data_IF_849230472053
#
_entry.id   IF_849230472053
#
_cell.length_a   1.000
_cell.length_b   1.000
_cell.length_c   1.000
_cell.angle_alpha   90.00
_cell.angle_beta   90.00
_cell.angle_gamma   90.00
#
_symmetry.space_group_name_H-M   'P 1'
#
loop_
_entity.id
_entity.type
_entity.pdbx_description
1 polymer ?
#
# COMPACT_ATOMS: atom_id res chain seq x y z
N UNK A 1 -11.64 -40.88 -9.26
CA UNK A 1 -12.07 -40.00 -8.27
C UNK A 1 -11.10 -38.86 -9.64
N UNK A 2 -11.59 -38.10 -10.08
CA UNK A 2 -10.76 -36.85 -10.56
C UNK A 2 -10.25 -35.32 -9.56
N UNK A 3 -8.94 -35.53 -9.20
CA UNK A 3 -8.62 -34.55 -8.00
C UNK A 3 -8.48 -33.48 -9.13
N UNK A 4 -9.60 -32.45 -9.27
CA UNK A 4 -9.12 -31.38 -10.06
C UNK A 4 -9.39 -29.94 -8.51
N UNK A 5 -8.66 -29.69 -8.03
CA UNK A 5 -8.61 -28.76 -6.92
C UNK A 5 -8.42 -27.65 -8.18
N UNK A 6 -8.95 -26.77 -8.88
CA UNK A 6 -8.61 -25.67 -9.94
C UNK A 6 -8.35 -24.50 -8.76
N UNK A 7 -6.99 -24.21 -9.22
CA UNK A 7 -6.00 -23.73 -8.82
C UNK A 7 -5.31 -22.25 -9.12
N UNK A 8 -5.69 -21.25 -8.80
CA UNK A 8 -5.17 -19.97 -9.39
C UNK A 8 -3.99 -19.71 -8.74
N UNK A 9 -3.50 -18.85 -9.46
CA UNK A 9 -1.48 -18.11 -9.18
C UNK A 9 -1.96 -16.83 -9.12
N UNK A 10 -1.20 -16.25 -7.57
CA UNK A 10 -1.09 -14.93 -7.19
C UNK A 10 0.28 -14.29 -7.16
N UNK A 11 0.79 -13.85 -8.30
CA UNK A 11 1.71 -12.93 -8.29
C UNK A 11 1.78 -11.27 -7.09
N UNK A 12 2.66 -11.73 -6.14
CA UNK A 12 2.72 -10.65 -5.18
C UNK A 12 4.08 -10.21 -5.35
N UNK A 13 4.55 -8.80 -6.12
CA UNK A 13 6.06 -8.70 -6.70
C UNK A 13 6.25 -9.91 -7.16
N UNK A 14 7.44 -10.63 -6.36
CA UNK A 14 8.25 -11.51 -7.10
C UNK A 14 7.96 -12.73 -5.93
N UNK A 15 6.87 -12.74 -5.68
CA UNK A 15 6.66 -14.28 -4.85
C UNK A 15 5.06 -14.53 -5.20
N UNK A 16 4.88 -15.81 -5.76
CA UNK A 16 4.18 -16.90 -5.99
C UNK A 16 3.32 -17.27 -4.51
N UNK A 17 2.26 -17.26 -5.31
CA UNK A 17 0.56 -17.71 -3.92
C UNK A 17 0.06 -18.17 -4.63
N UNK A 18 -0.18 -19.36 -3.98
CA UNK A 18 -1.63 -20.34 -4.96
C UNK A 18 -2.83 -20.11 -3.94
N UNK A 19 -3.95 -19.96 -4.88
CA UNK A 19 -5.20 -20.10 -3.93
C UNK A 19 -5.88 -21.28 -4.86
N UNK A 20 -6.66 -21.64 -4.04
CA UNK A 20 -8.30 -22.58 -4.51
C UNK A 20 -9.53 -21.90 -4.12
N UNK A 21 -10.15 -22.18 -5.20
CA UNK A 21 -11.54 -21.79 -5.29
C UNK A 21 -12.19 -21.81 -3.85
N UNK A 22 -12.43 -22.63 -3.53
CA UNK A 22 -12.63 -22.71 -1.62
C UNK A 22 -11.73 -21.69 -1.11
N UNK A 23 -10.67 -21.37 -1.50
CA UNK A 23 -10.01 -20.48 0.04
C UNK A 23 -10.68 -18.52 -1.12
N UNK A 24 -10.51 -18.83 -2.33
CA UNK A 24 -11.22 -17.45 -2.87
C UNK A 24 -12.32 -16.94 -2.51
N UNK A 25 -13.58 -18.18 -2.23
CA UNK A 25 -14.81 -18.06 -1.81
C UNK A 25 -15.33 -17.87 -0.58
N UNK A 26 -14.34 -17.75 0.78
CA UNK A 26 -14.57 -17.81 2.14
C UNK A 26 -14.76 -16.51 2.44
N UNK A 27 -14.43 -15.36 2.19
CA UNK A 27 -14.69 -14.19 2.05
C UNK A 27 -14.89 -13.40 0.82
N UNK A 28 -15.77 -13.93 0.13
CA UNK A 28 -17.03 -13.33 -0.93
C UNK A 28 -17.91 -12.58 -1.17
N UNK A 29 -18.45 -11.81 -1.63
CA UNK A 29 -17.50 -11.34 -2.77
C UNK A 29 -16.39 -10.59 -2.40
N UNK A 30 -14.94 -11.01 -3.39
CA UNK A 30 -13.74 -9.76 -3.20
C UNK A 30 -12.87 -9.84 -4.52
N UNK A 31 -11.76 -9.64 -4.01
CA UNK A 31 -10.66 -8.85 -5.68
C UNK A 31 -10.59 -10.61 -6.53
N UNK A 32 -10.46 -11.54 -5.58
CA UNK A 32 -9.94 -12.71 -6.60
C UNK A 32 -10.94 -13.64 -7.09
N UNK A 33 -12.21 -13.26 -6.46
CA UNK A 33 -13.56 -14.08 -7.24
C UNK A 33 -14.03 -13.23 -8.33
N UNK A 34 -14.41 -11.83 -8.22
CA UNK A 34 -14.32 -11.00 -8.99
C UNK A 34 -12.83 -11.02 -10.41
N UNK A 35 -11.95 -11.35 -10.43
CA UNK A 35 -10.76 -11.38 -11.01
C UNK A 35 -10.68 -12.98 -11.66
N UNK A 36 -10.69 -13.73 -10.85
CA UNK A 36 -10.30 -15.05 -11.61
C UNK A 36 -11.55 -16.00 -12.03
N UNK A 37 -12.78 -15.29 -11.55
CA UNK A 37 -14.46 -16.03 -12.06
C UNK A 37 -14.97 -15.02 -12.63
N UNK A 38 -16.05 -15.33 -14.13
CA UNK A 38 -16.84 -14.93 -14.46
C UNK A 38 -18.44 -14.75 -13.77
N UNK A 39 -19.81 -14.26 -13.76
CA UNK A 39 -20.53 -14.22 -13.57
C UNK A 39 -21.26 -15.87 -13.39
N UNK A 40 -20.96 -16.65 -14.06
CA UNK A 40 -21.35 -17.94 -14.22
C UNK A 40 -20.74 -18.68 -13.00
N UNK A 41 -19.40 -18.25 -12.90
CA UNK A 41 -18.32 -19.47 -11.79
C UNK A 41 -17.54 -20.03 -12.36
N UNK A 42 -17.36 -19.58 -13.76
CA UNK A 42 -16.24 -20.29 -14.66
C UNK A 42 -15.25 -19.53 -14.32
N UNK A 43 -13.81 -20.00 -14.49
CA UNK A 43 -12.83 -19.35 -14.90
C UNK A 43 -12.17 -18.58 -16.28
N UNK A 44 -11.90 -17.43 -15.97
CA UNK A 44 -11.41 -16.40 -16.69
C UNK A 44 -10.08 -16.16 -16.68
N UNK A 45 -9.55 -16.14 -16.31
CA UNK A 45 -8.33 -16.02 -15.92
C UNK A 45 -7.06 -16.99 -14.36
N UNK A 46 -6.40 -17.77 -14.49
CA UNK A 46 -5.45 -18.34 -13.81
C UNK A 46 -4.47 -17.68 -12.88
N UNK A 47 -3.65 -16.55 -13.35
CA UNK A 47 -3.12 -15.57 -12.77
C UNK A 47 -3.38 -14.45 -12.95
N UNK A 48 -2.90 -13.79 -11.19
CA UNK A 48 -2.68 -12.32 -10.87
C UNK A 48 -1.88 -11.94 -10.53
N UNK A 49 -1.26 -10.52 -11.41
CA UNK A 49 -0.20 -10.04 -10.47
C UNK A 49 -0.76 -8.72 -9.65
N UNK A 50 0.13 -8.53 -8.72
CA UNK A 50 -0.42 -7.47 -7.43
C UNK A 50 0.94 -6.38 -6.94
N UNK A 51 0.91 -5.43 -6.96
CA UNK A 51 2.02 -4.31 -6.26
C UNK A 51 1.65 -4.49 -4.75
N UNK A 52 1.34 -5.63 -4.04
CA UNK A 52 1.32 -5.37 -2.67
C UNK A 52 2.80 -6.15 -1.76
N UNK A 53 2.06 -5.76 -0.65
CA UNK A 53 3.49 -6.35 0.23
C UNK A 53 3.15 -7.42 0.43
N UNK A 54 4.33 -8.95 -0.05
CA UNK A 54 4.60 -10.46 -0.14
C UNK A 54 4.41 -10.80 1.34
N UNK A 55 4.67 -10.24 2.36
CA UNK A 55 5.02 -10.81 4.07
C UNK A 55 3.51 -10.49 4.22
N UNK A 56 2.87 -9.16 4.32
CA UNK A 56 1.48 -9.23 4.92
C UNK A 56 0.18 -9.76 4.01
N UNK A 57 1.06 -10.45 2.73
CA UNK A 57 -0.40 -11.53 1.79
C UNK A 57 -0.20 -12.79 2.39
N UNK A 58 0.86 -13.17 3.02
CA UNK A 58 0.92 -14.32 3.64
C UNK A 58 -0.21 -14.73 4.59
N UNK A 59 -0.52 -13.45 5.46
CA UNK A 59 -1.73 -13.31 7.01
C UNK A 59 -3.12 -13.37 6.16
N UNK A 60 -2.88 -12.57 4.76
CA UNK A 60 -4.24 -12.47 4.14
C UNK A 60 -4.52 -14.16 3.38
N UNK A 61 -3.22 -14.48 3.05
CA UNK A 61 -3.93 -16.30 2.87
C UNK A 61 -3.81 -17.12 4.10
N UNK A 62 -3.23 -16.88 5.49
CA UNK A 62 -3.63 -17.60 5.92
C UNK A 62 -5.08 -17.14 6.55
N UNK A 63 -5.64 -16.11 6.68
CA UNK A 63 -6.77 -15.81 6.68
C UNK A 63 -8.02 -16.24 5.99
N UNK A 64 -7.50 -16.49 4.76
CA UNK A 64 -8.27 -17.32 3.14
C UNK A 64 -7.48 -18.94 3.39
N UNK A 65 -7.35 -19.32 4.38
CA UNK A 65 -7.15 -20.53 5.16
C UNK A 65 -8.02 -20.76 5.88
N UNK A 66 -8.15 -19.84 7.05
CA UNK A 66 -9.62 -20.03 7.97
C UNK A 66 -8.96 -19.99 9.39
N UNK A 67 -7.69 -19.79 9.60
CA UNK A 67 -6.63 -19.48 10.65
C UNK A 67 -7.34 -18.29 11.10
N UNK A 68 -7.12 -18.50 12.05
CA UNK A 68 -7.32 -17.45 13.56
C UNK A 68 -6.07 -16.47 13.33
N UNK A 69 -6.05 -15.27 12.44
CA UNK A 69 -4.38 -14.53 12.54
C UNK A 69 -4.43 -13.57 13.96
N UNK A 70 -5.17 -13.32 14.74
CA UNK A 70 -5.04 -12.21 15.71
C UNK A 70 -5.11 -13.01 17.24
N UNK A 71 -4.19 -12.72 18.02
CA UNK A 71 -3.23 -11.66 17.74
C UNK A 71 -2.32 -11.74 16.98
N UNK A 72 -2.06 -11.16 15.98
CA UNK A 72 -0.76 -11.12 15.22
C UNK A 72 0.33 -11.57 15.74
N UNK A 73 0.66 -12.79 15.43
CA UNK A 73 2.19 -13.50 15.88
C UNK A 73 3.14 -12.63 15.64
N UNK A 74 4.17 -12.38 16.65
CA UNK A 74 5.18 -11.33 16.75
C UNK A 74 6.35 -12.11 15.22
N UNK A 75 6.20 -13.96 15.08
CA UNK A 75 7.21 -13.79 14.10
C UNK A 75 6.25 -13.90 12.59
N UNK A 76 5.00 -13.17 12.70
CA UNK A 76 4.30 -13.17 11.09
C UNK A 76 4.53 -11.27 10.85
N UNK A 77 4.88 -10.47 11.96
CA UNK A 77 5.01 -9.55 11.98
C UNK A 77 6.24 -8.79 11.19
N UNK A 78 6.26 -8.59 9.32
CA UNK A 78 7.48 -7.54 8.98
C UNK A 78 8.62 -7.09 9.66
N UNK A 79 9.79 -7.45 9.11
CA UNK A 79 10.56 -7.21 10.18
C UNK A 79 10.89 -4.90 10.43
N UNK A 80 10.09 -4.59 9.19
CA UNK A 80 10.22 -3.19 9.19
C UNK A 80 8.61 -3.06 9.52
N UNK A 81 7.80 -3.58 10.34
CA UNK A 81 6.78 -3.02 10.94
C UNK A 81 6.36 -3.23 12.40
N UNK A 82 6.09 -2.83 13.07
CA UNK A 82 5.57 -2.87 14.26
C UNK A 82 4.23 -3.70 14.65
N UNK A 83 3.96 -4.40 15.64
CA UNK A 83 2.37 -4.61 15.58
C UNK A 83 1.13 -3.96 15.09
N UNK A 84 1.47 -2.45 15.71
CA UNK A 84 0.40 -1.72 15.10
C UNK A 84 0.11 -1.64 13.70
N UNK A 85 1.39 -1.06 13.22
CA UNK A 85 1.52 -0.95 11.85
C UNK A 85 1.16 -2.05 10.79
N UNK A 86 1.97 -2.98 10.81
CA UNK A 86 1.26 -4.14 10.49
C UNK A 86 -0.18 -4.63 10.66
N UNK A 87 -0.74 -4.43 11.71
CA UNK A 87 -2.65 -4.25 11.67
C UNK A 87 -3.24 -3.39 10.96
N UNK A 88 -2.48 -2.01 10.98
CA UNK A 88 -3.04 -1.12 9.79
C UNK A 88 -2.95 -1.23 8.46
N UNK A 89 -1.39 -1.58 7.95
CA UNK A 89 -1.20 -2.17 6.84
C UNK A 89 -2.37 -3.13 6.20
N UNK A 90 -2.40 -4.61 6.85
CA UNK A 90 -3.19 -5.43 7.07
C UNK A 90 -4.56 -5.00 6.53
N UNK A 91 -5.28 -4.39 7.27
CA UNK A 91 -6.85 -3.47 7.02
C UNK A 91 -6.25 -2.99 6.03
N UNK A 92 -5.50 -1.87 5.22
CA UNK A 92 -5.37 -1.38 4.26
C UNK A 92 -5.18 -2.35 2.77
N UNK A 93 -4.39 -3.63 3.09
CA UNK A 93 -4.35 -4.49 2.49
C UNK A 93 -6.15 -5.78 1.98
N UNK A 94 -6.54 -5.73 2.97
CA UNK A 94 -7.76 -6.37 3.10
C UNK A 94 -9.11 -5.44 2.67
N UNK A 95 -8.92 -4.24 2.46
CA UNK A 95 -10.05 -3.41 1.72
C UNK A 95 -9.54 -3.55 0.46
N UNK A 96 -8.08 -3.22 0.08
CA UNK A 96 -7.90 -3.82 -1.49
C UNK A 96 -8.64 -4.51 -1.90
N UNK A 97 -8.18 -5.84 -1.21
CA UNK A 97 -8.57 -7.15 -2.00
C UNK A 97 -10.38 -7.69 -1.55
N UNK A 98 -11.40 -6.77 -0.62
CA UNK A 98 -12.73 -6.19 -0.90
C UNK A 98 -12.66 -7.49 0.47
N UNK A 99 -12.11 -8.14 1.06
CA UNK A 99 -11.99 -8.78 2.17
C UNK A 99 -12.78 -8.43 3.20
N UNK A 100 -13.81 -8.49 3.47
CA UNK A 100 -14.68 -7.41 4.30
C UNK A 100 -15.20 -8.10 5.64
N UNK A 101 -14.88 -9.11 5.78
CA UNK A 101 -14.54 -10.15 7.28
C UNK A 101 -13.34 -9.88 7.31
N UNK A 102 -12.11 -9.53 6.78
CA UNK A 102 -10.92 -9.23 7.43
C UNK A 102 -10.43 -7.88 7.97
N UNK A 103 -10.76 -7.28 7.24
CA UNK A 103 -11.65 -5.75 7.20
C UNK A 103 -12.39 -5.49 8.81
N UNK A 104 -13.17 -6.30 8.95
CA UNK A 104 -14.23 -6.47 10.30
C UNK A 104 -13.36 -6.46 11.81
N UNK A 105 -12.21 -7.88 11.27
CA UNK A 105 -11.58 -8.45 12.24
C UNK A 105 -9.99 -7.26 12.72
N UNK A 106 -9.96 -7.11 11.53
CA UNK A 106 -8.79 -5.66 12.20
C UNK A 106 -9.20 -4.24 12.71
N UNK A 107 -10.30 -4.11 12.64
CA UNK A 107 -11.48 -3.05 13.22
C UNK A 107 -11.67 -3.12 14.55
N UNK A 108 -11.89 -4.58 15.15
CA UNK A 108 -12.34 -5.12 15.94
C UNK A 108 -11.14 -5.22 17.28
N UNK A 109 -9.66 -5.00 16.18
CA UNK A 109 -8.93 -5.65 17.29
C UNK A 109 -7.80 -3.99 17.51
N UNK A 110 -8.11 -2.62 16.65
CA UNK A 110 -8.09 -1.63 16.55
C UNK A 110 -8.89 -1.47 18.36
N UNK A 111 -7.68 -1.24 19.55
CA UNK A 111 -8.15 -0.86 20.41
C UNK A 111 -8.64 0.37 20.71
N UNK A 112 -9.78 0.86 20.95
CA UNK A 112 -10.06 2.23 21.24
C UNK A 112 -8.96 2.74 21.96
N UNK A 113 -8.13 3.59 21.37
CA UNK A 113 -6.89 4.38 21.18
C UNK A 113 -7.06 5.20 22.56
N UNK A 114 -6.48 4.66 24.04
CA UNK A 114 -6.31 5.43 24.89
C UNK A 114 -4.36 6.18 24.63
N UNK A 115 -4.78 6.31 23.48
CA UNK A 115 -3.62 7.40 23.56
C UNK A 115 -3.75 8.71 24.24
N UNK A 116 -2.87 9.59 24.68
CA UNK A 116 -3.44 10.98 25.35
C UNK A 116 -3.72 11.04 23.80
N UNK A 117 -5.03 12.10 23.85
CA UNK A 117 -5.33 12.68 22.71
C UNK A 117 -4.24 13.85 22.34
N UNK A 118 -2.84 13.30 21.51
CA UNK A 118 -3.03 14.56 21.04
C UNK A 118 -3.54 15.17 19.60
N UNK A 119 -4.44 16.32 20.36
CA UNK A 119 -5.43 16.21 19.83
C UNK A 119 -4.22 17.49 18.59
N UNK A 120 -3.96 16.50 17.30
CA UNK A 120 -3.56 17.29 16.19
C UNK A 120 -4.19 18.30 15.70
N UNK A 121 -3.69 19.71 16.17
CA UNK A 121 -4.19 21.24 15.74
C UNK A 121 -4.12 21.80 14.81
N UNK A 122 -3.52 20.70 13.86
CA UNK A 122 -3.27 21.04 12.22
C UNK A 122 -2.48 20.33 11.81
N UNK A 123 -3.05 20.32 10.32
CA UNK A 123 -2.55 19.31 9.43
C UNK A 123 -1.49 20.00 8.53
N UNK A 124 -0.27 19.79 8.39
CA UNK A 124 0.58 20.04 7.45
C UNK A 124 1.21 19.65 5.92
N UNK A 125 1.25 20.66 4.79
CA UNK A 125 1.45 19.39 3.96
C UNK A 125 3.45 19.56 3.81
N UNK A 126 3.56 18.07 3.58
CA UNK A 126 4.90 17.96 3.36
C UNK A 126 4.91 17.57 1.72
N UNK A 127 6.09 17.92 1.24
CA UNK A 127 6.52 17.28 0.29
C UNK A 127 7.88 15.73 0.38
N UNK A 128 7.48 14.75 -0.10
CA UNK A 128 8.98 14.09 -0.09
C UNK A 128 9.31 14.16 -1.44
N UNK A 129 10.41 14.23 -1.72
CA UNK A 129 11.19 14.02 -2.97
C UNK A 129 12.49 12.89 -3.03
N UNK A 130 12.59 12.49 -4.22
CA UNK A 130 13.38 11.46 -4.26
C UNK A 130 13.65 11.07 -5.79
N UNK A 131 14.64 10.56 -6.21
CA UNK A 131 15.12 9.52 -7.01
C UNK A 131 14.97 7.91 -7.12
N UNK A 132 15.02 7.01 -8.35
CA UNK A 132 15.35 5.77 -8.37
C UNK A 132 15.52 5.80 -9.51
N UNK A 133 16.61 4.54 -9.88
CA UNK A 133 16.27 3.92 -11.40
C UNK A 133 15.58 2.98 -11.55
N UNK A 134 14.90 3.15 -12.70
CA UNK A 134 13.60 2.51 -13.20
C UNK A 134 13.65 1.31 -14.59
N UNK A 135 13.09 0.14 -14.26
CA UNK A 135 12.70 -0.40 -15.45
C UNK A 135 12.20 0.21 -16.67
N UNK A 136 12.39 -0.58 -17.78
CA UNK A 136 12.31 -0.27 -19.17
C UNK A 136 10.73 0.47 -19.51
N UNK A 137 9.77 -0.04 -18.77
CA UNK A 137 8.69 0.65 -18.43
C UNK A 137 8.40 2.04 -17.60
N UNK A 138 9.15 2.02 -16.96
CA UNK A 138 9.46 3.12 -16.26
C UNK A 138 8.90 3.40 -15.07
N UNK A 139 8.02 2.56 -14.30
CA UNK A 139 6.76 2.06 -13.75
C UNK A 139 7.35 2.06 -12.25
N UNK A 140 8.12 0.83 -12.41
CA UNK A 140 8.71 0.34 -11.11
C UNK A 140 10.44 0.99 -10.96
N UNK A 141 10.87 0.62 -9.66
CA UNK A 141 12.06 0.54 -9.30
C UNK A 141 13.06 -0.62 -10.32
N UNK A 142 14.12 -0.21 -10.61
CA UNK A 142 15.15 -1.24 -10.87
C UNK A 142 16.31 -1.76 -9.64
N UNK A 143 16.13 -0.77 -8.62
CA UNK A 143 17.08 -0.63 -7.59
C UNK A 143 16.22 -1.68 -6.30
N UNK A 144 17.28 -1.96 -5.32
CA UNK A 144 16.59 -2.46 -3.99
C UNK A 144 15.79 -1.20 -3.34
N UNK A 145 15.12 -1.75 -2.78
CA UNK A 145 13.92 -0.39 -1.65
C UNK A 145 14.88 0.25 -0.51
N UNK A 146 15.53 -0.42 0.22
CA UNK A 146 16.29 0.00 0.99
C UNK A 146 17.24 0.90 0.64
N UNK A 147 18.16 0.46 -0.55
CA UNK A 147 19.13 1.31 -1.50
C UNK A 147 18.29 2.87 -1.50
N UNK A 148 17.42 2.62 -2.58
CA UNK A 148 16.95 3.88 -3.19
C UNK A 148 16.10 4.81 -1.90
N UNK A 149 15.71 4.35 -1.08
CA UNK A 149 14.46 4.89 -0.16
C UNK A 149 15.60 5.79 0.28
N UNK A 150 16.81 5.69 0.92
CA UNK A 150 17.55 6.76 1.33
C UNK A 150 17.66 8.16 0.75
N UNK A 151 17.74 7.87 -0.68
CA UNK A 151 17.78 9.11 -1.30
C UNK A 151 16.19 10.66 -1.54
N UNK A 152 15.27 9.74 -0.54
CA UNK A 152 13.91 10.28 -0.21
C UNK A 152 14.24 11.38 0.81
N UNK A 153 13.68 12.25 0.81
CA UNK A 153 13.54 13.73 1.79
C UNK A 153 12.27 14.48 1.51
N UNK A 154 11.29 14.10 3.30
CA UNK A 154 10.25 15.40 3.56
C UNK A 154 11.19 16.57 3.69
N UNK A 155 10.26 17.33 2.87
CA UNK A 155 10.08 18.80 3.24
C UNK A 155 8.75 19.45 3.51
N UNK A 156 8.37 20.16 4.63
CA UNK A 156 7.58 20.97 4.56
C UNK A 156 7.30 22.61 3.91
N UNK A 157 5.78 22.13 3.22
CA UNK A 157 5.71 22.96 2.19
C UNK A 157 4.37 24.64 3.01
N UNK A 158 4.40 25.40 2.77
CA UNK A 158 3.89 26.53 3.29
C UNK A 158 2.66 26.13 2.01
N UNK A 159 1.43 26.55 2.61
CA UNK A 159 0.46 26.66 1.53
C UNK A 159 0.62 27.43 0.47
N UNK A 160 1.44 28.45 -0.14
CA UNK A 160 1.58 29.04 -1.39
C UNK A 160 2.70 28.10 -2.24
N UNK A 161 3.50 27.85 -1.47
CA UNK A 161 4.31 26.64 -1.85
C UNK A 161 3.97 25.26 -2.87
N UNK A 162 3.27 25.36 -1.93
CA UNK A 162 1.96 24.23 -2.14
C UNK A 162 0.91 24.49 -3.55
N UNK A 163 0.19 25.88 -3.69
CA UNK A 163 -0.29 25.97 -4.59
C UNK A 163 0.32 26.01 -5.84
N UNK A 164 1.81 26.57 -6.20
CA UNK A 164 2.98 26.64 -6.80
C UNK A 164 3.21 25.30 -7.69
N UNK A 165 3.37 24.14 -6.55
CA UNK A 165 3.88 23.36 -6.97
C UNK A 165 2.91 21.48 -7.15
N UNK A 166 1.83 21.65 -6.52
CA UNK A 166 0.39 20.61 -7.07
C UNK A 166 0.24 20.91 -8.16
N UNK A 167 -0.03 21.86 -9.29
CA UNK A 167 -0.47 21.57 -9.91
C UNK A 167 -0.17 20.27 -11.22
N UNK A 168 -1.62 20.35 -11.92
CA UNK A 168 -0.88 18.67 -13.04
C UNK A 168 -0.01 17.64 -11.89
N UNK A 169 -0.58 17.28 -10.41
CA UNK A 169 -0.36 15.94 -10.19
C UNK A 169 -1.03 14.93 -10.35
N UNK A 170 -0.48 13.86 -10.17
CA UNK A 170 -1.08 12.88 -10.66
C UNK A 170 -1.86 12.30 -9.55
N UNK A 171 -3.26 11.88 -9.36
CA UNK A 171 -3.87 11.24 -8.08
C UNK A 171 -4.98 10.04 -8.61
N UNK A 172 -5.03 9.16 -7.97
CA UNK A 172 -6.02 7.92 -8.27
C UNK A 172 -7.30 8.67 -8.72
N UNK A 173 -7.72 9.60 -8.39
CA UNK A 173 -8.71 10.16 -9.26
C UNK A 173 -8.88 10.92 -10.51
N UNK A 174 -7.56 10.71 -10.75
CA UNK A 174 -7.04 11.26 -12.86
C UNK A 174 -6.60 10.26 -13.63
N UNK A 175 -7.02 8.95 -13.09
CA UNK A 175 -6.17 7.85 -14.06
C UNK A 175 -8.15 7.13 -14.99
N UNK A 176 -7.44 7.41 -16.15
CA UNK A 176 -8.72 6.67 -16.92
C UNK A 176 -8.42 5.36 -16.43
N UNK A 177 -10.02 4.69 -17.25
CA UNK A 177 -10.12 3.10 -17.04
C UNK A 177 -8.68 2.71 -17.31
N UNK A 178 -8.37 2.65 -18.54
CA UNK A 178 -7.13 1.50 -19.67
C UNK A 178 -6.06 1.93 -18.61
N UNK A 179 -5.81 3.01 -17.72
CA UNK A 179 -4.73 3.63 -16.93
C UNK A 179 -4.53 3.20 -15.68
N UNK A 180 -5.39 2.56 -15.14
CA UNK A 180 -5.99 2.23 -14.07
C UNK A 180 -4.89 1.32 -13.03
N UNK A 181 -4.76 0.06 -13.75
CA UNK A 181 -3.39 -0.79 -13.59
C UNK A 181 -1.95 -0.18 -13.35
N UNK A 182 -1.91 0.68 -14.27
CA UNK A 182 -0.57 1.67 -13.55
C UNK A 182 -0.90 2.35 -12.83
N UNK A 183 -2.04 3.54 -12.53
CA UNK A 183 -2.02 3.80 -11.36
C UNK A 183 -2.03 3.25 -10.05
N UNK A 184 -2.50 2.43 -10.02
CA UNK A 184 -2.60 1.46 -8.45
C UNK A 184 -1.06 0.71 -8.50
N UNK A 185 -0.41 0.78 -9.04
CA UNK A 185 0.92 -0.14 -9.24
C UNK A 185 1.72 1.29 -8.49
N UNK A 186 1.66 2.53 -9.58
CA UNK A 186 2.46 3.90 -8.78
C UNK A 186 1.88 3.93 -7.55
N UNK A 187 0.75 4.20 -6.76
CA UNK A 187 -0.38 4.44 -6.31
C UNK A 187 0.59 3.69 -4.80
N UNK A 188 0.47 2.19 -5.13
CA UNK A 188 1.27 1.35 -4.04
C UNK A 188 2.65 1.88 -3.71
N UNK A 189 3.58 1.93 -4.40
CA UNK A 189 4.46 2.61 -4.66
C UNK A 189 5.21 3.67 -3.67
N UNK A 190 4.16 4.24 -4.30
CA UNK A 190 4.37 6.03 -3.73
C UNK A 190 3.57 5.94 -2.04
N UNK A 191 2.83 4.97 -1.60
CA UNK A 191 2.39 4.79 -0.69
C UNK A 191 3.33 3.93 0.82
N UNK A 192 4.26 3.50 -0.23
CA UNK A 192 5.69 2.63 0.69
C UNK A 192 6.43 3.38 1.06
N UNK A 193 6.92 4.60 -0.38
CA UNK A 193 7.85 5.82 -0.12
C UNK A 193 7.34 6.42 1.08
N UNK A 194 6.48 6.85 0.98
CA UNK A 194 5.63 7.52 2.23
C UNK A 194 5.65 7.21 3.57
N UNK A 195 5.03 5.89 3.77
CA UNK A 195 5.53 5.45 4.99
C UNK A 195 6.91 5.15 5.65
N UNK A 196 7.67 4.74 4.75
CA UNK A 196 9.14 4.90 5.30
C UNK A 196 9.67 6.24 6.04
N UNK A 197 9.63 7.40 4.58
CA UNK A 197 9.86 8.25 4.91
C UNK A 197 9.11 9.06 6.41
N UNK A 198 7.98 8.89 6.65
CA UNK A 198 7.34 9.44 7.24
C UNK A 198 7.81 8.68 8.83
N UNK A 199 7.99 7.27 8.76
CA UNK A 199 8.34 6.42 10.15
C UNK A 199 9.91 6.82 10.37
N UNK A 200 10.53 7.37 9.44
CA UNK A 200 11.82 8.00 9.02
C UNK A 200 12.08 9.21 10.15
N UNK A 201 12.04 10.01 9.09
CA UNK A 201 12.18 11.56 9.48
C UNK A 201 10.70 11.71 10.41
N UNK A 202 9.32 11.49 10.64
CA UNK A 202 8.85 12.05 11.44
C UNK A 202 8.06 11.49 12.38
N UNK A 203 8.97 10.24 13.50
CA UNK A 203 8.38 9.86 14.27
C UNK A 203 7.42 10.12 15.15
N UNK A 204 6.60 11.29 15.65
CA UNK A 204 5.48 11.31 15.87
C UNK A 204 4.45 11.81 14.87
N UNK A 205 4.10 11.40 13.56
CA UNK A 205 3.70 11.18 12.96
C UNK A 205 2.76 9.91 12.76
N UNK A 206 1.86 9.69 13.18
CA UNK A 206 0.69 8.16 13.04
C UNK A 206 -0.40 8.67 11.39
N UNK A 207 -0.80 9.57 11.57
CA UNK A 207 -1.22 10.18 10.13
C UNK A 207 -1.11 10.86 9.40
N UNK A 208 -1.02 10.44 8.05
CA UNK A 208 -0.83 11.07 6.46
C UNK A 208 -1.88 10.60 5.96
N UNK A 209 -1.62 11.42 4.89
CA UNK A 209 -2.95 10.66 3.12
C UNK A 209 -1.73 11.66 2.06
N UNK A 210 -1.63 10.28 1.32
CA UNK A 210 -0.71 10.88 -0.26
C UNK A 210 -1.73 11.64 -1.20
N UNK A 211 -1.88 12.61 -1.20
CA UNK A 211 -2.84 13.59 -2.35
C UNK A 211 -2.36 13.65 -3.49
N UNK A 212 -0.97 13.13 -4.01
CA UNK A 212 -0.65 12.77 -5.28
C UNK A 212 0.63 13.01 -5.61
N UNK A 213 1.09 13.09 -6.50
CA UNK A 213 2.61 12.46 -7.16
C UNK A 213 2.79 12.70 -8.49
N UNK A 214 3.84 13.89 -8.84
CA UNK A 214 4.28 13.69 -10.32
C UNK A 214 5.69 12.76 -10.07
N UNK A 215 5.80 12.38 -11.79
CA UNK A 215 7.19 12.00 -11.96
C UNK A 215 7.40 12.41 -13.39
N UNK A 216 9.07 12.70 -12.98
CA UNK A 216 9.34 13.45 -13.93
C UNK A 216 10.78 12.30 -14.62
N UNK A 217 10.93 12.10 -15.88
CA UNK A 217 12.48 11.88 -16.40
C UNK A 217 13.21 13.07 -16.68
N UNK A 218 14.02 12.77 -15.51
CA UNK A 218 15.60 13.45 -15.36
C UNK A 218 15.89 13.43 -16.41
N UNK A 219 16.61 11.81 -16.31
CA UNK A 219 17.69 11.38 -17.26
C UNK A 219 17.00 10.17 -17.97
N UNK A 220 17.15 9.49 -19.04
CA UNK A 220 16.94 8.17 -19.35
C UNK A 220 17.20 7.01 -18.28
N UNK A 221 16.34 6.22 -17.65
CA UNK A 221 16.38 5.50 -16.64
C UNK A 221 16.29 5.59 -15.55
N UNK A 222 16.28 6.92 -15.40
CA UNK A 222 16.11 7.21 -13.72
C UNK A 222 14.92 8.56 -13.59
N UNK A 223 14.07 8.11 -12.14
CA UNK A 223 12.68 8.93 -11.97
C UNK A 223 12.90 9.77 -10.38
N UNK A 224 12.33 11.46 -11.24
CA UNK A 224 12.40 11.97 -10.38
C UNK A 224 10.86 12.11 -9.69
N UNK A 225 10.51 11.60 -8.33
CA UNK A 225 9.22 11.67 -7.75
C UNK A 225 9.19 12.45 -6.35
N UNK A 226 8.27 13.44 -7.01
CA UNK A 226 7.78 13.84 -6.33
C UNK A 226 6.56 13.73 -5.58
N UNK A 227 6.34 13.50 -3.85
CA UNK A 227 4.74 13.22 -3.45
C UNK A 227 4.58 14.02 -2.67
N UNK A 228 3.19 14.61 -2.64
CA UNK A 228 2.23 15.36 -1.89
C UNK A 228 1.53 14.69 -0.65
N UNK A 229 2.33 14.98 0.41
CA UNK A 229 1.83 14.34 1.25
C UNK A 229 1.18 15.24 2.56
N UNK A 230 0.11 15.10 3.24
CA UNK A 230 -1.12 15.45 4.40
C UNK A 230 -0.30 14.90 5.28
N UNK A 231 -0.02 15.77 6.09
CA UNK A 231 0.26 14.79 7.78
C UNK A 231 -0.40 15.58 8.47
N UNK A 232 -0.66 15.13 10.18
CA UNK A 232 -1.28 15.35 10.42
C UNK A 232 -0.57 15.73 11.93
N UNK A 233 0.04 17.23 12.89
CA UNK A 233 0.92 16.98 13.98
C UNK A 233 0.51 17.75 14.91
N UNK A 234 1.00 17.24 16.15
CA UNK A 234 1.11 18.24 16.93
C UNK A 234 1.88 19.69 16.94
N UNK A 235 1.35 20.38 18.04
CA UNK A 235 1.87 21.99 17.71
C UNK A 235 3.11 21.86 17.42
N UNK A 236 4.24 22.40 17.18
CA UNK A 236 5.89 22.86 17.18
C UNK A 236 6.44 21.47 16.56
N UNK A 237 5.62 21.07 16.12
CA UNK A 237 6.31 20.05 14.94
C UNK A 237 7.38 20.47 13.69
N UNK A 238 8.30 19.85 13.94
CA UNK A 238 9.74 19.45 12.89
C UNK A 238 9.94 18.66 12.31
N UNK A 239 10.52 18.13 11.21
CA UNK A 239 11.05 17.17 10.21
C UNK A 239 13.02 17.22 11.15
N UNK A 240 12.77 15.72 11.18
CA UNK A 240 14.13 15.29 12.26
C UNK A 240 15.63 16.11 10.85
#
# INVERSE_FOLDING_TARGET
>A
MKDTTDTYTVIVRDRFFKLTRAQMERDAPNYFTSHFLDSSGACVTRILEISRDPALFELVLKYLNGYQIFPIHPALIPSYCTAETALGDLRADAEFYKLEGLVSLCKSKETPKSTPTVRFTSSQTVVITGYFNSTADGLAPSEDFEQYISRFYPTLLSKEQYRVMSPNMLTLASATPSQMSRFMIVNGWSERIVRTVIKRDTSSVDRWELLGWKRDVSTPGVRHVILFVKIWTAPGFAIN
#
